data_IF_648200165864
#
_entry.id   IF_648200165864
#
_cell.length_a   1.000
_cell.length_b   1.000
_cell.length_c   1.000
_cell.angle_alpha   90.00
_cell.angle_beta   90.00
_cell.angle_gamma   90.00
#
_symmetry.space_group_name_H-M   'P 1'
#
loop_
_entity.id
_entity.type
_entity.pdbx_description
1 polymer ?
#
# COMPACT_ATOMS: atom_id res chain seq x y z
N UNK A 1 7.55 14.72 11.09
CA UNK A 1 7.50 15.12 9.23
C UNK A 1 6.84 13.70 8.55
N UNK A 2 8.36 12.60 8.59
CA UNK A 2 7.44 10.97 8.17
C UNK A 2 6.67 10.40 8.59
N UNK A 3 6.00 10.38 10.04
CA UNK A 3 4.68 9.63 10.71
C UNK A 3 3.74 10.42 9.96
N UNK A 4 3.65 11.90 9.84
CA UNK A 4 2.62 12.94 8.97
C UNK A 4 2.18 12.20 7.87
N UNK A 5 3.31 12.12 6.77
CA UNK A 5 3.38 11.49 5.70
C UNK A 5 2.72 10.19 5.58
N UNK A 6 2.64 9.12 6.34
CA UNK A 6 2.05 8.01 6.46
C UNK A 6 0.81 8.06 6.65
N UNK A 7 0.34 8.77 7.60
CA UNK A 7 -1.10 9.05 8.41
C UNK A 7 -1.45 10.01 7.19
N UNK A 8 -0.94 10.56 6.53
CA UNK A 8 -1.87 11.30 5.57
C UNK A 8 -2.14 10.27 4.00
N UNK A 9 -0.95 9.64 3.68
CA UNK A 9 -1.34 8.37 2.98
C UNK A 9 -2.31 7.29 3.28
N UNK A 10 -2.42 7.25 4.70
CA UNK A 10 -3.33 6.15 4.70
C UNK A 10 -4.64 7.21 4.72
N UNK A 11 -4.84 8.32 5.60
CA UNK A 11 -6.00 9.38 5.23
C UNK A 11 -7.05 9.57 3.40
N UNK A 12 -5.55 9.96 2.45
CA UNK A 12 -5.75 10.10 1.20
C UNK A 12 -6.81 8.38 0.35
N UNK A 13 -6.04 7.20 0.83
CA UNK A 13 -6.17 6.03 0.66
C UNK A 13 -7.84 6.05 1.05
N UNK A 14 -8.23 5.73 2.54
CA UNK A 14 -9.19 6.10 3.37
C UNK A 14 -10.38 6.75 2.42
N UNK A 15 -10.21 8.01 1.85
CA UNK A 15 -10.95 9.22 0.95
C UNK A 15 -11.18 8.57 -0.18
N UNK A 16 -10.66 8.20 -0.73
CA UNK A 16 -10.69 7.55 -2.54
C UNK A 16 -10.99 6.15 -2.16
N UNK A 17 -10.98 5.32 -1.12
CA UNK A 17 -11.81 4.24 -0.99
C UNK A 17 -13.46 4.56 -0.93
N UNK A 18 -13.65 5.24 0.08
CA UNK A 18 -15.06 5.68 -0.08
C UNK A 18 -15.74 6.35 -1.20
N UNK A 19 -15.27 7.48 -1.86
CA UNK A 19 -15.38 8.51 -2.72
C UNK A 19 -15.64 7.42 -4.12
N UNK A 20 -15.02 5.90 -3.89
CA UNK A 20 -14.95 5.27 -5.21
C UNK A 20 -15.97 3.78 -4.93
N UNK A 21 -16.52 3.88 -3.87
CA UNK A 21 -17.53 3.00 -3.48
C UNK A 21 -18.72 2.49 -4.26
N UNK A 22 -18.97 4.21 -4.55
CA UNK A 22 -20.27 4.86 -5.50
C UNK A 22 -20.09 5.04 -6.63
N UNK A 23 -19.21 4.54 -7.21
CA UNK A 23 -18.62 4.61 -8.59
C UNK A 23 -18.36 3.80 -9.07
N UNK A 24 -18.81 3.44 -10.42
CA UNK A 24 -18.39 2.34 -11.55
C UNK A 24 -17.43 2.82 -12.43
N UNK A 25 -16.14 1.83 -11.99
CA UNK A 25 -15.31 2.01 -12.90
C UNK A 25 -15.39 2.20 -14.45
N UNK A 26 -14.07 3.08 -15.35
CA UNK A 26 -14.65 3.27 -17.05
C UNK A 26 -14.25 2.03 -17.44
N UNK A 27 -15.38 1.85 -18.52
CA UNK A 27 -15.31 0.57 -19.06
C UNK A 27 -14.26 0.19 -19.73
N UNK A 28 -13.53 1.63 -20.76
CA UNK A 28 -12.34 1.44 -21.48
C UNK A 28 -10.76 0.53 -21.00
N UNK A 29 -10.96 0.96 -19.38
CA UNK A 29 -10.24 0.28 -18.78
C UNK A 29 -10.14 -0.67 -17.61
N UNK A 30 -11.48 -1.43 -18.36
CA UNK A 30 -10.96 -2.88 -17.23
C UNK A 30 -10.42 -4.21 -17.18
N UNK A 31 -9.31 -3.78 -18.40
CA UNK A 31 -8.45 -4.97 -18.52
C UNK A 31 -7.24 -4.55 -17.46
N UNK A 32 -6.81 -3.33 -17.28
CA UNK A 32 -5.56 -3.05 -16.93
C UNK A 32 -6.19 -2.64 -15.20
N UNK A 33 -7.25 -2.59 -14.85
CA UNK A 33 -7.92 -2.49 -13.64
C UNK A 33 -7.80 -3.59 -13.17
N UNK A 34 -8.61 -4.50 -13.69
CA UNK A 34 -8.63 -6.40 -12.94
C UNK A 34 -6.98 -7.09 -13.38
N UNK A 35 -5.97 -6.28 -13.81
CA UNK A 35 -5.06 -7.16 -13.49
C UNK A 35 -4.62 -6.74 -12.63
N UNK A 36 -4.25 -5.50 -12.37
CA UNK A 36 -3.98 -4.45 -11.03
C UNK A 36 -4.71 -4.93 -9.66
N UNK A 37 -5.60 -5.33 -9.95
CA UNK A 37 -6.69 -6.11 -8.88
C UNK A 37 -5.85 -7.26 -8.30
N UNK A 38 -5.94 -8.18 -9.76
CA UNK A 38 -4.98 -9.60 -9.43
C UNK A 38 -3.65 -9.06 -8.62
N UNK A 39 -2.99 -8.63 -8.90
CA UNK A 39 -1.86 -8.21 -8.81
C UNK A 39 -1.74 -7.65 -6.86
N UNK A 40 -3.03 -6.72 -6.63
CA UNK A 40 -2.71 -6.42 -5.00
C UNK A 40 -3.68 -7.33 -4.01
N UNK A 41 -4.58 -8.47 -5.33
CA UNK A 41 -4.79 -9.80 -4.17
C UNK A 41 -3.55 -10.61 -4.31
N UNK A 42 -2.89 -10.90 -4.88
CA UNK A 42 -1.57 -11.98 -4.85
C UNK A 42 -0.54 -11.09 -4.60
N UNK A 43 -0.04 -10.07 -4.27
CA UNK A 43 0.66 -9.38 -3.10
C UNK A 43 1.49 -10.21 -2.51
N UNK A 44 0.37 -10.48 -1.37
CA UNK A 44 0.93 -10.66 0.19
C UNK A 44 1.02 -12.04 -0.01
N UNK A 45 0.81 -13.02 -0.93
CA UNK A 45 1.41 -14.42 -1.10
C UNK A 45 2.60 -14.68 -1.52
N UNK A 46 2.86 -13.72 -2.45
CA UNK A 46 4.34 -13.47 -3.10
C UNK A 46 5.56 -13.11 -2.02
N UNK A 47 4.99 -12.17 -0.77
CA UNK A 47 5.99 -11.25 0.00
C UNK A 47 5.72 -12.97 1.15
N UNK A 48 5.02 -13.45 1.27
CA UNK A 48 5.34 -14.59 2.34
C UNK A 48 6.49 -15.54 1.76
N UNK A 49 5.87 -15.80 0.53
CA UNK A 49 7.10 -17.09 -0.06
C UNK A 49 8.52 -16.36 -0.23
N UNK A 50 8.68 -15.17 -0.61
CA UNK A 50 10.23 -14.05 -0.81
C UNK A 50 10.36 -13.95 0.59
N UNK A 51 9.75 -13.51 1.77
CA UNK A 51 10.71 -13.61 2.40
C UNK A 51 10.40 -14.78 3.45
N UNK A 52 10.07 -15.99 3.32
CA UNK A 52 10.44 -17.13 3.47
C UNK A 52 11.75 -17.78 3.34
N UNK A 53 11.95 -17.78 1.84
CA UNK A 53 13.41 -17.84 1.29
C UNK A 53 14.39 -16.72 1.99
N UNK A 54 14.06 -15.61 2.28
CA UNK A 54 15.11 -14.61 3.07
C UNK A 54 15.56 -15.19 4.56
N UNK A 55 14.11 -15.04 4.79
CA UNK A 55 14.50 -15.90 6.42
C UNK A 55 15.47 -16.73 6.64
N UNK A 56 15.17 -18.06 5.59
CA UNK A 56 16.35 -19.26 5.55
C UNK A 56 17.45 -19.18 5.18
N UNK A 57 17.56 -18.18 4.22
CA UNK A 57 18.85 -17.60 3.96
C UNK A 57 20.07 -16.75 4.51
N UNK A 58 19.42 -15.59 4.65
CA UNK A 58 19.98 -14.52 4.56
C UNK A 58 19.97 -13.37 5.71
N UNK A 59 19.46 -14.02 7.00
CA UNK A 59 18.74 -12.91 7.55
C UNK A 59 19.24 -13.28 9.62
N UNK A 60 20.40 -13.99 9.91
CA UNK A 60 21.01 -13.68 10.62
C UNK A 60 21.11 -12.96 11.69
N UNK A 61 20.85 -11.59 11.40
CA UNK A 61 20.95 -10.56 12.51
C UNK A 61 20.24 -9.43 12.00
N UNK A 62 19.57 -8.33 13.06
CA UNK A 62 18.63 -7.77 12.69
C UNK A 62 16.79 -7.81 11.81
N UNK A 63 16.86 -9.15 12.30
CA UNK A 63 15.47 -9.61 11.81
C UNK A 63 14.42 -9.27 12.35
N UNK A 64 14.57 -7.98 13.10
CA UNK A 64 13.48 -6.99 13.86
C UNK A 64 13.21 -5.55 12.66
N UNK A 65 14.78 -5.02 11.95
CA UNK A 65 14.87 -3.91 11.38
C UNK A 65 14.63 -4.20 10.05
N UNK A 66 14.23 -5.75 9.51
CA UNK A 66 14.45 -6.30 8.27
C UNK A 66 12.77 -6.29 7.98
N UNK A 67 12.60 -6.78 8.80
CA UNK A 67 10.74 -7.26 8.73
C UNK A 67 9.89 -6.23 8.94
N UNK A 68 10.46 -5.14 9.44
CA UNK A 68 9.30 -4.13 9.95
C UNK A 68 9.79 -3.29 8.73
N UNK A 69 11.20 -3.03 8.44
CA UNK A 69 11.35 -2.53 7.05
C UNK A 69 10.60 -2.85 6.00
N UNK A 70 10.61 -3.71 5.69
CA UNK A 70 9.69 -5.02 3.98
C UNK A 70 8.74 -4.53 4.44
N UNK A 71 7.94 -4.76 5.68
CA UNK A 71 6.55 -4.66 5.94
C UNK A 71 5.80 -3.19 5.69
N UNK A 72 6.62 -2.13 6.02
CA UNK A 72 6.40 -0.52 5.76
C UNK A 72 6.94 -0.14 4.36
N UNK A 73 7.74 -0.99 3.68
CA UNK A 73 8.02 -0.90 2.10
C UNK A 73 6.99 -1.77 1.22
N UNK A 74 6.84 -2.65 1.97
CA UNK A 74 5.48 -3.36 1.31
C UNK A 74 4.14 -2.69 0.92
N UNK A 75 3.84 -2.39 2.53
CA UNK A 75 2.59 -1.22 2.81
C UNK A 75 2.65 -0.18 1.42
N UNK A 76 3.58 0.68 1.60
CA UNK A 76 3.77 1.76 0.56
C UNK A 76 3.55 1.27 -0.74
N UNK A 77 4.18 0.02 -1.74
CA UNK A 77 3.51 -0.16 -2.89
C UNK A 77 2.34 -0.54 -3.25
N UNK A 78 1.92 -1.33 -2.22
CA UNK A 78 0.03 -1.44 -1.94
C UNK A 78 -0.43 0.10 -1.97
N UNK A 79 -0.02 0.56 -0.86
CA UNK A 79 -1.19 2.02 -1.71
C UNK A 79 -1.10 2.71 -3.01
N UNK A 80 0.57 2.44 -3.32
CA UNK A 80 0.83 3.41 -4.36
C UNK A 80 0.23 2.73 -5.76
N UNK A 81 0.04 1.16 -6.14
CA UNK A 81 -0.83 0.78 -6.79
C UNK A 81 -2.46 0.96 -6.83
N UNK A 82 -2.72 1.15 -5.50
CA UNK A 82 -4.09 1.54 -5.64
C UNK A 82 -4.51 2.90 -6.19
N UNK A 83 -3.24 3.25 -5.45
CA UNK A 83 -3.78 5.20 -6.26
C UNK A 83 -3.75 5.24 -7.50
N UNK A 84 -2.52 4.47 -8.66
CA UNK A 84 -2.50 4.03 -9.56
C UNK A 84 -3.91 3.60 -10.18
N UNK A 85 -4.26 2.24 -10.08
CA UNK A 85 -5.68 1.86 -9.97
C UNK A 85 -6.43 2.80 -10.21
N UNK A 86 -6.93 3.20 -9.36
CA UNK A 86 -7.99 4.54 -8.81
C UNK A 86 -7.56 5.71 -9.71
N UNK A 87 -6.80 6.20 -10.23
CA UNK A 87 -6.59 7.25 -10.92
C UNK A 87 -7.50 6.38 -12.54
N UNK A 88 -6.97 5.26 -13.01
CA UNK A 88 -7.01 4.62 -14.50
C UNK A 88 -8.87 4.45 -14.46
N UNK A 89 -9.23 3.99 -13.13
CA UNK A 89 -10.72 3.69 -12.73
C UNK A 89 -11.91 4.59 -12.97
N UNK A 90 -11.17 5.93 -12.36
CA UNK A 90 -11.97 7.04 -12.71
C UNK A 90 -11.48 8.08 -12.68
N UNK A 91 -10.83 8.55 -13.77
CA UNK A 91 -9.89 9.46 -14.30
C UNK A 91 -11.02 10.70 -14.64
N UNK A 92 -12.78 10.49 -14.47
CA UNK A 92 -13.50 11.43 -15.01
C UNK A 92 -13.99 11.92 -14.05
N UNK A 93 -13.64 11.67 -12.74
CA UNK A 93 -13.88 12.08 -11.20
C UNK A 93 -12.90 12.83 -11.01
N UNK A 94 -12.97 14.44 -10.63
CA UNK A 94 -12.07 15.79 -11.09
C UNK A 94 -11.55 15.41 -9.30
N UNK A 95 -12.51 15.12 -8.08
CA UNK A 95 -11.91 14.84 -6.96
C UNK A 95 -11.19 13.82 -6.51
N UNK A 96 -11.26 12.42 -7.09
CA UNK A 96 -10.39 11.66 -7.39
C UNK A 96 -9.35 11.44 -7.83
N UNK A 97 -9.51 12.15 -9.33
CA UNK A 97 -8.22 12.48 -9.70
C UNK A 97 -6.76 13.66 -8.88
N UNK A 98 -7.68 14.32 -8.31
CA UNK A 98 -6.65 15.08 -7.76
C UNK A 98 -5.67 14.66 -6.31
N UNK A 99 -7.25 13.93 -5.81
CA UNK A 99 -6.24 13.11 -4.86
C UNK A 99 -5.33 12.07 -4.95
N UNK A 100 -5.72 11.36 -6.16
CA UNK A 100 -4.77 10.17 -6.83
C UNK A 100 -3.56 11.36 -7.21
N UNK A 101 -3.00 11.84 -8.04
CA UNK A 101 -2.51 12.91 -8.57
C UNK A 101 -1.24 13.89 -7.46
N UNK A 102 -2.24 13.78 -5.76
CA UNK A 102 -1.45 14.26 -4.94
C UNK A 102 -1.05 12.95 -4.02
N UNK A 103 -1.54 11.99 -4.21
CA UNK A 103 -1.32 10.31 -3.02
C UNK A 103 0.02 9.69 -4.05
N UNK A 104 0.12 9.51 -5.41
CA UNK A 104 1.24 9.01 -6.22
C UNK A 104 2.59 9.19 -6.02
N UNK A 105 2.90 10.70 -5.97
CA UNK A 105 4.44 11.51 -6.05
C UNK A 105 4.76 11.32 -4.16
N UNK A 106 3.50 11.60 -3.26
CA UNK A 106 3.97 11.41 -1.78
C UNK A 106 3.98 10.16 -1.58
N UNK A 107 3.19 8.89 -1.69
CA UNK A 107 3.67 7.66 -1.88
C UNK A 107 4.90 7.00 -2.36
N UNK A 108 5.51 7.74 -3.60
CA UNK A 108 6.40 7.41 -4.29
C UNK A 108 7.72 7.66 -3.52
N UNK A 109 7.72 9.32 -3.06
CA UNK A 109 8.71 10.07 -2.42
C UNK A 109 8.96 8.95 -1.10
N UNK A 110 8.24 8.31 -0.44
CA UNK A 110 7.96 7.52 0.97
C UNK A 110 9.06 6.41 0.83
N UNK A 111 8.35 5.51 -0.45
CA UNK A 111 9.35 4.68 -1.43
C UNK A 111 10.61 4.63 -1.46
N UNK A 112 10.98 5.84 -2.52
CA UNK A 112 12.49 5.87 -2.73
C UNK A 112 13.20 6.07 -1.15
N UNK A 113 12.45 7.18 -0.20
CA UNK A 113 13.17 7.33 1.10
C UNK A 113 13.53 6.12 1.78
N UNK A 114 12.56 5.36 1.76
CA UNK A 114 12.36 3.97 2.60
C UNK A 114 12.94 2.85 2.20
N UNK A 115 13.13 2.79 1.01
CA UNK A 115 13.46 1.45 0.04
C UNK A 115 14.80 1.00 0.25
N UNK A 116 16.15 1.82 0.71
CA UNK A 116 17.09 1.60 1.21
C UNK A 116 17.45 1.67 2.68
N UNK A 117 17.76 0.02 3.08
CA UNK A 117 17.80 -0.37 4.39
C UNK A 117 18.17 0.87 5.67
N UNK A 118 19.61 1.00 5.01
CA UNK A 118 20.19 2.27 5.82
C UNK A 118 19.48 3.44 6.23
N UNK A 119 18.83 4.20 5.28
CA UNK A 119 17.52 5.19 5.18
C UNK A 119 16.18 5.00 6.43
N UNK A 120 15.89 3.45 6.10
CA UNK A 120 14.85 3.57 7.04
C UNK A 120 15.51 3.09 8.83
N UNK A 121 16.59 2.11 8.73
CA UNK A 121 16.92 2.23 9.96
C UNK A 121 17.44 3.32 10.81
N UNK A 122 17.96 4.93 10.03
CA UNK A 122 17.64 5.56 11.08
C UNK A 122 17.22 6.74 10.78
N UNK A 123 15.91 6.19 9.82
CA UNK A 123 14.79 7.83 10.07
C UNK A 123 13.27 6.80 11.07
N UNK A 124 13.52 5.66 10.99
CA UNK A 124 12.18 4.64 11.55
C UNK A 124 12.52 3.89 12.82
N UNK A 125 13.42 2.95 11.78
CA UNK A 125 13.81 1.94 12.96
C UNK A 125 14.41 2.38 14.64
N UNK A 126 15.56 3.49 13.99
CA UNK A 126 16.18 4.26 15.69
C UNK A 126 15.59 4.73 16.85
N UNK A 127 14.54 5.60 15.87
CA UNK A 127 13.75 6.29 16.49
C UNK A 127 12.30 5.57 17.35
N UNK A 128 11.91 4.50 16.38
CA UNK A 128 10.82 3.81 17.25
C UNK A 128 11.14 2.64 17.99
N UNK A 129 11.96 1.82 17.31
CA UNK A 129 12.28 -0.13 17.52
C UNK A 129 11.20 -0.29 17.12
N UNK A 130 11.06 -1.78 17.83
CA UNK A 130 10.33 -2.72 17.47
C UNK A 130 8.66 -1.83 17.40
N UNK A 131 8.01 -0.92 17.62
CA UNK A 131 6.97 -0.09 17.06
C UNK A 131 6.91 0.20 15.44
N UNK A 132 7.72 0.27 14.65
CA UNK A 132 7.47 0.40 13.34
C UNK A 132 7.14 -1.11 12.97
N UNK A 133 7.48 -1.93 13.59
CA UNK A 133 6.47 -3.28 13.11
C UNK A 133 5.29 -3.14 13.18
N UNK A 134 4.29 -2.91 14.25
CA UNK A 134 3.33 -2.71 14.52
C UNK A 134 2.41 -1.60 13.38
N UNK A 135 3.88 -0.37 13.28
CA UNK A 135 2.91 0.49 12.23
C UNK A 135 2.88 0.00 10.39
N UNK A 136 3.63 -1.23 10.18
CA UNK A 136 3.30 -2.10 9.12
C UNK A 136 2.54 -2.70 8.96
N UNK A 137 2.32 -3.53 10.30
CA UNK A 137 1.08 -4.57 10.30
C UNK A 137 -0.67 -3.77 9.98
N UNK A 138 -0.52 -2.57 10.87
CA UNK A 138 -1.84 -1.31 11.27
C UNK A 138 -2.15 -1.25 9.39
N UNK A 139 -0.94 -0.79 8.84
CA UNK A 139 -1.63 -0.26 7.34
C UNK A 139 -1.56 -1.15 6.66
N UNK A 140 -0.84 -2.66 6.74
CA UNK A 140 -1.63 -3.78 5.46
C UNK A 140 -3.20 -4.37 5.92
N UNK A 141 -3.12 -4.19 7.41
CA UNK A 141 -4.38 -4.69 8.10
C UNK A 141 -5.76 -3.79 7.50
N UNK A 142 -4.95 -2.33 7.50
CA UNK A 142 -6.14 -1.23 7.43
C UNK A 142 -6.12 -1.23 5.59
N UNK A 143 -5.36 -1.48 4.75
CA UNK A 143 -5.98 -1.68 3.79
C UNK A 143 -6.00 -2.72 3.21
N UNK A 144 -5.99 -3.65 3.06
CA UNK A 144 -6.50 -5.36 3.31
C UNK A 144 -7.90 -5.40 3.56
N UNK A 145 -8.29 -4.85 4.86
CA UNK A 145 -9.65 -5.21 5.23
C UNK A 145 -10.78 -4.54 4.63
N UNK A 146 -10.19 -2.84 4.24
CA UNK A 146 -11.23 -2.50 3.46
C UNK A 146 -11.57 -2.94 1.56
N UNK A 147 -9.86 -3.20 1.22
CA UNK A 147 -9.87 -3.42 0.02
C UNK A 147 -10.75 -5.17 -0.16
N UNK A 148 -10.92 -5.61 0.48
CA UNK A 148 -11.16 -6.78 0.70
C UNK A 148 -12.47 -6.88 0.57
N UNK A 149 -13.34 -5.95 1.81
CA UNK A 149 -14.40 -5.80 2.01
C UNK A 149 -15.41 -5.09 0.99
N UNK A 150 -15.03 -4.09 0.15
CA UNK A 150 -14.95 -3.30 -0.57
C UNK A 150 -15.61 -4.98 -1.76
N UNK A 151 -14.66 -5.35 -2.34
CA UNK A 151 -14.26 -6.25 -3.69
C UNK A 151 -15.49 -7.45 -3.47
N UNK A 152 -15.97 -8.21 -2.00
CA UNK A 152 -16.95 -8.90 -1.48
C UNK A 152 -18.42 -8.28 -1.66
N UNK A 153 -18.50 -6.92 -1.44
CA UNK A 153 -19.76 -6.51 -1.50
C UNK A 153 -20.52 -6.25 -3.15
N UNK A 154 -18.95 -5.80 -3.90
CA UNK A 154 -19.19 -5.82 -5.02
C UNK A 154 -19.44 -6.91 -5.99
N UNK A 155 -19.00 -8.05 -5.84
CA UNK A 155 -19.21 -9.56 -6.35
C UNK A 155 -20.79 -9.50 -6.09
N UNK A 156 -21.23 -9.43 -4.81
CA UNK A 156 -22.37 -9.83 -4.50
C UNK A 156 -23.37 -9.68 -4.87
N UNK A 157 -23.36 -7.74 -5.45
CA UNK A 157 -24.61 -7.01 -6.07
C UNK A 157 -24.26 -7.45 -7.86
N UNK A 158 -24.09 -8.62 -8.15
CA UNK A 158 -23.35 -8.91 -9.66
C UNK A 158 -24.35 -10.42 -9.82
#
# INVERSE_FOLDING_TARGET
>A
MLYLGLIMIACLFLYLHRASFSLVPDSKLQLPIKRMDKLIVFAPFVTVVVFSILFLTVLKGQLADRISHALIVFSLWIFFTYFIKTLFGYWKNKNILLVSLVGIPLTLYFIFQLTPLDNYTQLVFLKIGNVSFIVGLVLIVLFYSNYLHKRKVRIGER
#
